data_IF_362937529426
#
_entry.id   IF_362937529426
#
_cell.length_a   1.000
_cell.length_b   1.000
_cell.length_c   1.000
_cell.angle_alpha   90.00
_cell.angle_beta   90.00
_cell.angle_gamma   90.00
#
_symmetry.space_group_name_H-M   'P 1'
#
loop_
_entity.id
_entity.type
_entity.pdbx_description
1 polymer ?
#
# COMPACT_ATOMS: atom_id res chain seq x y z
N UNK A 1 -0.57 -14.04 39.94
CA UNK A 1 -1.95 -12.88 39.78
C UNK A 1 -3.04 -13.23 38.94
N UNK A 2 -4.43 -12.82 39.28
CA UNK A 2 -5.40 -12.93 38.72
C UNK A 2 -6.07 -11.90 38.32
N UNK A 3 -6.01 -11.40 37.38
CA UNK A 3 -6.94 -10.08 36.68
C UNK A 3 -8.34 -10.03 37.14
N UNK A 4 -8.60 -9.21 37.86
CA UNK A 4 -9.76 -8.87 38.49
C UNK A 4 -10.01 -6.91 38.56
N UNK A 5 -11.67 -6.96 38.51
CA UNK A 5 -11.73 -5.23 38.43
C UNK A 5 -11.63 -4.88 39.79
N UNK A 6 -11.09 -3.70 40.01
CA UNK A 6 -11.13 -3.14 41.92
C UNK A 6 -12.47 -2.57 41.95
N UNK A 7 -13.20 -2.33 40.96
CA UNK A 7 -14.36 -1.58 40.96
C UNK A 7 -15.55 -2.59 40.28
N UNK A 8 -16.49 -2.35 40.39
CA UNK A 8 -17.86 -3.19 39.77
C UNK A 8 -18.25 -2.25 38.35
N UNK A 9 -17.88 -3.66 37.50
CA UNK A 9 -18.71 -3.33 36.24
C UNK A 9 -19.59 -2.33 35.40
N UNK A 10 -19.23 -1.02 35.20
CA UNK A 10 -20.63 -0.67 35.28
C UNK A 10 -21.17 -0.41 34.07
N UNK A 11 -21.35 -1.69 33.25
CA UNK A 11 -22.84 -2.35 32.83
C UNK A 11 -23.37 -3.32 33.45
N UNK A 12 -23.23 -3.73 35.07
CA UNK A 12 -24.35 -4.29 35.91
C UNK A 12 -23.87 -5.37 35.15
N UNK A 13 -25.62 -6.30 35.91
CA UNK A 13 -25.40 -7.73 35.31
C UNK A 13 -25.59 -8.08 33.85
N UNK A 14 -25.20 -7.33 32.78
CA UNK A 14 -25.57 -7.34 31.35
C UNK A 14 -24.45 -7.86 31.29
N UNK A 15 -23.18 -8.04 31.82
CA UNK A 15 -22.50 -8.81 31.63
C UNK A 15 -22.12 -10.10 32.25
N UNK A 16 -23.08 -10.32 32.94
CA UNK A 16 -23.07 -12.00 32.86
C UNK A 16 -23.56 -11.53 34.93
N UNK A 17 -23.30 -12.62 35.81
CA UNK A 17 -24.01 -12.55 37.20
C UNK A 17 -22.48 -12.80 37.69
N UNK A 18 -21.41 -12.64 37.51
CA UNK A 18 -19.83 -12.41 37.67
C UNK A 18 -19.80 -10.81 37.91
N UNK A 19 -19.94 -9.95 38.47
CA UNK A 19 -19.66 -8.68 38.28
C UNK A 19 -18.08 -8.16 38.59
N UNK A 20 -17.33 -9.22 38.78
CA UNK A 20 -15.88 -8.95 38.84
C UNK A 20 -15.02 -9.91 37.65
N UNK A 21 -15.91 -10.59 37.04
CA UNK A 21 -15.31 -11.28 36.02
C UNK A 21 -14.14 -10.21 35.01
N UNK A 22 -13.00 -10.59 34.75
CA UNK A 22 -12.39 -10.28 33.60
C UNK A 22 -12.67 -10.98 32.90
N UNK A 23 -13.53 -10.41 31.44
CA UNK A 23 -13.96 -11.66 30.00
C UNK A 23 -12.80 -12.84 29.83
N UNK A 24 -12.97 -14.02 29.73
CA UNK A 24 -12.37 -14.91 29.36
C UNK A 24 -11.17 -15.03 28.34
N UNK A 25 -10.30 -14.63 29.15
CA UNK A 25 -8.83 -14.26 28.36
C UNK A 25 -8.68 -12.69 28.00
N UNK A 26 -7.99 -11.79 28.71
CA UNK A 26 -7.60 -10.87 28.17
C UNK A 26 -6.26 -10.60 26.83
N UNK A 27 -5.70 -11.84 26.85
CA UNK A 27 -5.68 -12.33 25.89
C UNK A 27 -5.96 -12.80 24.70
N UNK A 28 -7.40 -13.06 24.38
CA UNK A 28 -8.29 -13.40 23.28
C UNK A 28 -9.08 -12.08 22.70
N UNK A 29 -9.01 -11.22 23.18
CA UNK A 29 -9.68 -9.59 22.34
C UNK A 29 -8.61 -9.59 21.05
N UNK A 30 -8.79 -10.42 20.02
CA UNK A 30 -7.96 -10.72 18.74
C UNK A 30 -9.22 -10.00 18.04
N UNK A 31 -9.06 -8.63 17.18
CA UNK A 31 -9.66 -8.12 16.72
C UNK A 31 -10.34 -9.19 15.52
N UNK A 32 -11.54 -9.57 15.38
CA UNK A 32 -11.67 -10.56 14.62
C UNK A 32 -11.57 -10.38 13.14
N UNK A 33 -11.98 -9.04 13.08
CA UNK A 33 -11.85 -8.65 11.64
C UNK A 33 -10.58 -8.30 11.00
N UNK A 34 -8.97 -7.49 11.42
CA UNK A 34 -8.50 -7.39 11.29
C UNK A 34 -7.83 -7.04 9.62
N UNK A 35 -8.42 -6.20 9.66
CA UNK A 35 -9.05 -5.73 8.28
C UNK A 35 -7.46 -4.95 7.44
N UNK A 36 -6.09 -5.76 7.15
CA UNK A 36 -4.99 -5.39 7.03
C UNK A 36 -5.00 -3.87 5.43
N UNK A 37 -4.61 -2.70 5.69
CA UNK A 37 -4.25 -2.13 4.67
C UNK A 37 -3.18 -2.15 3.60
N UNK A 38 -3.22 -2.25 2.55
CA UNK A 38 -2.30 -2.47 1.62
C UNK A 38 -1.73 -1.34 0.92
N UNK A 39 -0.60 -1.12 0.77
CA UNK A 39 -0.25 -0.47 -1.02
C UNK A 39 0.66 -0.98 -2.15
N UNK A 40 -0.06 -1.08 -3.09
CA UNK A 40 0.65 -2.06 -4.11
C UNK A 40 1.72 -0.94 -5.10
N UNK A 41 2.81 -1.22 -4.88
CA UNK A 41 3.90 -0.52 -5.66
C UNK A 41 4.30 -1.57 -6.64
N UNK A 42 4.92 -0.84 -7.63
CA UNK A 42 5.51 -1.50 -9.08
C UNK A 42 5.97 -0.78 -10.13
N UNK A 43 6.48 -1.01 -11.16
CA UNK A 43 6.57 -0.75 -12.41
C UNK A 43 5.08 -1.35 -13.51
N UNK A 44 4.65 -0.37 -14.17
CA UNK A 44 3.56 -0.78 -15.18
C UNK A 44 2.20 -0.34 -14.16
N UNK A 45 1.79 0.91 -14.18
CA UNK A 45 0.31 0.68 -13.19
C UNK A 45 -0.63 -0.27 -13.69
N UNK A 46 -1.10 -0.11 -14.81
CA UNK A 46 -2.54 -0.90 -15.04
C UNK A 46 -2.11 -2.07 -14.58
N UNK A 47 -0.94 -3.07 -14.62
CA UNK A 47 -0.88 -3.98 -14.17
C UNK A 47 -0.53 -4.05 -12.36
N UNK A 48 0.20 -3.14 -12.09
CA UNK A 48 -0.07 -2.62 -10.42
C UNK A 48 -2.12 -2.53 -10.05
N UNK A 49 -2.76 -2.00 -10.81
CA UNK A 49 -3.71 -2.16 -10.63
C UNK A 49 -4.43 -3.02 -11.00
N UNK A 50 -4.80 -3.34 -11.81
CA UNK A 50 -5.14 -5.47 -12.20
C UNK A 50 -4.48 -6.37 -11.12
N UNK A 51 -3.83 -6.46 -10.37
CA UNK A 51 -3.45 -6.94 -9.31
C UNK A 51 -3.88 -6.92 -7.96
N UNK A 52 -4.08 -5.39 -7.72
CA UNK A 52 -4.48 -4.95 -6.60
C UNK A 52 -6.35 -5.20 -6.38
N UNK A 53 -6.81 -4.85 -7.81
CA UNK A 53 -8.07 -5.85 -7.90
C UNK A 53 -8.53 -6.98 -7.45
N UNK A 54 -7.56 -7.71 -7.80
CA UNK A 54 -7.34 -8.76 -7.82
C UNK A 54 -7.06 -9.84 -5.93
N UNK A 55 -6.50 -9.35 -5.76
CA UNK A 55 -5.78 -9.10 -4.13
C UNK A 55 -7.50 -8.83 -3.46
N UNK A 56 -8.22 -7.93 -3.73
CA UNK A 56 -9.51 -7.32 -3.34
C UNK A 56 -10.29 -8.37 -3.37
N UNK A 57 -10.32 -9.36 -4.62
CA UNK A 57 -11.28 -10.10 -4.84
C UNK A 57 -10.57 -11.69 -3.52
N UNK A 58 -9.62 -11.53 -3.51
CA UNK A 58 -9.25 -12.83 -3.11
C UNK A 58 -9.00 -12.56 -1.67
N UNK A 59 -8.60 -11.54 -1.08
CA UNK A 59 -8.53 -11.14 0.40
C UNK A 59 -9.72 -10.12 0.56
N UNK A 60 -10.96 -10.26 0.59
CA UNK A 60 -12.34 -9.10 0.62
C UNK A 60 -12.14 -8.55 1.76
N UNK A 61 -11.74 -8.75 3.02
CA UNK A 61 -11.54 -8.23 4.24
C UNK A 61 -10.47 -7.10 4.44
N UNK A 62 -9.37 -6.88 3.41
CA UNK A 62 -8.24 -6.37 3.29
C UNK A 62 -8.60 -5.41 2.55
N UNK A 63 -7.85 -4.00 3.00
CA UNK A 63 -7.99 -2.74 1.95
C UNK A 63 -6.70 -2.86 0.94
N UNK A 64 -6.97 -2.52 -0.78
CA UNK A 64 -5.60 -2.59 -1.43
C UNK A 64 -5.68 -1.21 -2.01
N UNK A 65 -4.68 0.01 -2.09
CA UNK A 65 -4.75 0.91 -2.19
C UNK A 65 -3.39 0.99 -3.60
N UNK A 66 -3.58 1.22 -4.75
CA UNK A 66 -2.26 1.73 -5.34
C UNK A 66 -2.11 3.31 -5.42
N UNK A 67 -0.68 3.89 -5.98
CA UNK A 67 -0.45 5.40 -6.43
C UNK A 67 -1.39 6.03 -6.72
N UNK A 68 -2.30 5.28 -8.21
CA UNK A 68 -3.74 6.37 -9.03
C UNK A 68 -4.46 6.40 -7.76
N UNK A 69 -4.83 5.73 -6.73
CA UNK A 69 -5.93 5.92 -6.33
C UNK A 69 -5.81 7.13 -5.30
N UNK A 70 -4.71 7.97 -5.10
CA UNK A 70 -3.89 8.64 -3.77
C UNK A 70 -3.29 9.87 -4.38
N UNK A 71 -3.22 10.14 -6.00
CA UNK A 71 -2.46 10.87 -6.97
C UNK A 71 -2.93 12.15 -6.44
N UNK A 72 -3.88 12.98 -6.71
CA UNK A 72 -3.75 14.39 -6.40
C UNK A 72 -3.76 14.64 -4.69
N UNK A 73 -3.74 13.84 -3.62
CA UNK A 73 -3.28 13.78 -2.04
C UNK A 73 -1.69 14.40 -2.60
N UNK A 74 -1.15 13.13 -2.99
CA UNK A 74 -0.04 13.38 -3.54
C UNK A 74 0.92 14.04 -3.98
N UNK A 75 0.40 14.76 -4.92
CA UNK A 75 0.55 15.92 -5.97
C UNK A 75 0.40 16.93 -5.40
N UNK A 76 -0.67 17.22 -4.28
CA UNK A 76 -1.27 18.71 -4.08
C UNK A 76 0.06 19.62 -3.10
N UNK A 77 0.37 18.99 -2.65
CA UNK A 77 1.84 20.03 -2.52
C UNK A 77 3.01 20.25 -3.31
N UNK A 78 3.28 20.24 -4.91
CA UNK A 78 3.63 20.58 -5.28
C UNK A 78 3.89 21.95 -5.85
N UNK A 79 4.86 22.41 -6.25
CA UNK A 79 4.48 23.77 -7.01
C UNK A 79 3.91 23.19 -8.44
N UNK A 80 3.01 24.34 -8.14
CA UNK A 80 2.04 24.34 -9.51
C UNK A 80 2.58 24.83 -10.85
N UNK A 81 3.28 25.35 -10.60
CA UNK A 81 4.35 25.82 -12.22
C UNK A 81 5.06 24.60 -13.00
N UNK A 82 5.94 23.78 -11.99
CA UNK A 82 5.91 22.59 -12.75
C UNK A 82 5.29 22.06 -14.08
N UNK A 83 5.63 22.14 -14.80
CA UNK A 83 5.43 21.04 -16.14
C UNK A 83 4.78 19.93 -16.40
N UNK A 84 3.79 19.16 -16.61
CA UNK A 84 3.57 17.44 -16.60
C UNK A 84 4.34 17.27 -17.56
N UNK A 85 5.30 16.21 -17.36
CA UNK A 85 6.28 15.64 -18.23
C UNK A 85 7.79 15.68 -18.21
N UNK A 86 8.25 17.27 -17.75
CA UNK A 86 9.49 17.31 -17.62
C UNK A 86 10.04 16.61 -16.58
N UNK A 87 11.47 16.77 -16.48
CA UNK A 87 12.10 15.65 -15.51
C UNK A 87 12.47 16.30 -14.63
N UNK A 88 11.94 17.56 -14.11
CA UNK A 88 11.89 18.17 -12.83
C UNK A 88 10.20 18.01 -12.06
N UNK A 89 9.52 18.11 -12.77
CA UNK A 89 8.49 17.22 -12.53
C UNK A 89 7.96 16.16 -12.06
N UNK A 90 8.29 15.42 -13.02
CA UNK A 90 8.45 13.91 -12.83
C UNK A 90 9.68 13.54 -11.65
N UNK A 91 10.68 14.52 -11.42
CA UNK A 91 11.44 14.21 -10.03
C UNK A 91 10.53 14.52 -9.02
N UNK A 92 10.06 15.97 -9.04
CA UNK A 92 9.35 16.06 -8.04
C UNK A 92 8.05 15.16 -7.24
N UNK A 93 7.49 14.78 -8.86
CA UNK A 93 6.38 13.95 -8.45
C UNK A 93 6.72 12.57 -7.57
N UNK A 94 7.92 11.75 -7.97
CA UNK A 94 8.39 10.78 -7.27
C UNK A 94 9.03 11.13 -6.33
N UNK A 95 9.80 12.37 -5.69
CA UNK A 95 9.73 12.38 -4.25
C UNK A 95 8.81 12.61 -3.59
N UNK A 96 7.55 13.44 -3.91
CA UNK A 96 6.29 13.74 -3.76
C UNK A 96 5.25 12.01 -2.87
N UNK A 97 5.71 11.29 -3.76
CA UNK A 97 5.27 9.25 -3.97
C UNK A 97 5.89 9.15 -3.15
N UNK A 98 7.71 9.60 -2.56
CA UNK A 98 7.81 8.60 -1.48
C UNK A 98 7.50 9.03 -0.18
N UNK A 99 7.81 10.83 -0.41
CA UNK A 99 7.02 11.06 1.11
C UNK A 99 5.58 10.72 1.24
N UNK A 100 4.72 10.68 0.36
CA UNK A 100 3.42 9.65 0.61
C UNK A 100 3.93 8.23 1.54
N UNK A 101 4.43 7.52 1.01
CA UNK A 101 4.78 6.34 0.92
C UNK A 101 4.85 6.04 2.82
N UNK A 102 6.08 7.06 3.14
CA UNK A 102 6.43 7.33 3.86
C UNK A 102 5.41 7.54 5.42
N UNK A 103 4.47 8.49 5.01
CA UNK A 103 3.40 8.74 5.53
C UNK A 103 2.23 7.35 5.83
N UNK A 104 2.54 6.82 5.21
CA UNK A 104 1.17 5.93 5.17
C UNK A 104 1.88 4.25 5.51
N UNK A 105 3.20 4.47 5.75
CA UNK A 105 3.96 4.25 6.92
C UNK A 105 3.67 3.99 8.15
N UNK A 106 3.65 5.61 8.54
CA UNK A 106 3.29 5.73 9.60
C UNK A 106 1.82 5.92 10.38
N UNK A 107 1.12 5.57 9.14
CA UNK A 107 -0.08 5.70 9.18
C UNK A 107 -0.60 3.90 9.22
N UNK A 108 0.02 3.13 9.40
CA UNK A 108 0.28 1.36 9.79
C UNK A 108 0.06 1.03 8.81
N UNK A 109 0.02 1.48 7.32
CA UNK A 109 -0.33 0.36 6.19
C UNK A 109 1.27 -0.33 5.88
N UNK A 110 0.92 -1.92 5.08
CA UNK A 110 1.83 -2.40 4.86
C UNK A 110 1.93 -2.56 2.93
N UNK A 111 2.80 -2.77 2.54
CA UNK A 111 3.53 -2.51 1.51
C UNK A 111 4.02 -4.01 0.60
N UNK A 112 3.38 -4.35 -0.66
CA UNK A 112 3.31 -4.96 -1.56
C UNK A 112 4.36 -4.89 -2.84
N UNK A 113 5.36 -5.46 -3.25
CA UNK A 113 5.71 -4.91 -4.42
C UNK A 113 5.32 -6.37 -5.07
N UNK A 114 5.40 -6.05 -6.36
CA UNK A 114 5.20 -6.57 -7.61
C UNK A 114 6.64 -6.65 -9.30
N UNK A 115 7.36 -6.06 -8.21
CA UNK A 115 8.48 -6.07 -9.82
C UNK A 115 8.51 -4.76 -11.22
N UNK A 116 9.64 -5.69 -11.88
CA UNK A 116 9.18 -4.39 -12.87
C UNK A 116 8.01 -4.62 -14.15
N UNK A 117 7.74 -4.02 -14.65
CA UNK A 117 7.28 -4.07 -16.06
C UNK A 117 8.19 -5.27 -17.34
N UNK A 118 8.10 -4.83 -18.26
CA UNK A 118 8.81 -5.43 -19.68
C UNK A 118 9.92 -4.23 -19.89
N UNK A 119 9.65 -3.26 -19.43
CA UNK A 119 10.61 -2.16 -20.05
C UNK A 119 12.30 -2.70 -18.74
N UNK A 120 13.06 -2.38 -19.99
CA UNK A 120 14.42 -2.23 -19.49
C UNK A 120 15.22 -1.27 -18.10
N UNK A 121 14.25 -0.50 -18.47
CA UNK A 121 14.81 0.62 -17.50
C UNK A 121 13.96 1.13 -16.56
N UNK A 122 13.93 1.26 -15.36
CA UNK A 122 13.13 1.54 -13.97
C UNK A 122 12.94 3.15 -13.74
N UNK A 123 11.58 3.58 -13.91
CA UNK A 123 10.96 4.63 -13.53
C UNK A 123 11.69 5.45 -12.43
N UNK A 124 11.66 6.73 -11.92
CA UNK A 124 12.23 7.22 -10.77
C UNK A 124 11.05 7.07 -9.88
N UNK A 125 10.19 7.14 -10.29
CA UNK A 125 9.06 6.61 -9.44
C UNK A 125 9.11 5.42 -8.56
N UNK A 126 9.57 4.39 -9.43
CA UNK A 126 9.79 2.90 -8.47
C UNK A 126 10.84 3.04 -7.74
N UNK A 127 12.00 3.59 -8.20
CA UNK A 127 13.24 4.26 -7.62
C UNK A 127 13.03 4.26 -6.55
N UNK A 128 12.11 5.21 -5.92
CA UNK A 128 11.79 6.40 -5.11
C UNK A 128 11.17 5.77 -4.25
N UNK A 129 9.88 4.81 -4.25
CA UNK A 129 9.54 4.21 -3.78
C UNK A 129 10.13 3.00 -3.37
N UNK A 130 11.03 1.97 -3.39
CA UNK A 130 12.00 1.29 -3.10
C UNK A 130 12.96 1.85 -2.12
N UNK A 131 13.71 3.18 -2.59
CA UNK A 131 14.06 4.17 -1.57
C UNK A 131 13.36 4.66 -0.41
N UNK A 132 12.05 4.66 -0.12
CA UNK A 132 11.34 5.60 0.63
C UNK A 132 11.43 3.93 1.72
N UNK A 133 10.77 2.73 0.64
CA UNK A 133 10.85 1.97 1.60
C UNK A 133 12.28 1.20 2.53
N UNK A 134 13.19 1.19 1.90
CA UNK A 134 14.76 0.99 2.82
C UNK A 134 14.99 2.26 3.48
N UNK A 135 14.57 3.56 3.27
CA UNK A 135 15.00 4.19 4.03
C UNK A 135 14.37 4.61 5.42
N UNK A 136 12.87 4.06 5.52
CA UNK A 136 11.97 4.04 6.52
C UNK A 136 12.06 3.15 7.30
N UNK A 137 13.42 1.87 6.88
CA UNK A 137 13.29 0.38 7.58
C UNK A 137 12.10 -0.90 7.39
N UNK A 138 11.27 0.01 6.02
CA UNK A 138 9.80 -1.00 5.72
C UNK A 138 10.62 -2.46 4.88
N UNK A 139 10.04 -3.19 5.15
CA UNK A 139 9.96 -4.64 4.59
C UNK A 139 8.75 -5.08 3.90
N UNK A 140 8.94 -5.10 2.59
CA UNK A 140 7.29 -5.02 1.65
C UNK A 140 7.04 -6.48 1.94
N UNK A 141 5.99 -7.21 1.48
CA UNK A 141 5.72 -8.67 0.74
C UNK A 141 6.08 -8.25 -0.34
N UNK A 142 7.05 -9.21 -1.20
CA UNK A 142 7.72 -9.42 -2.26
C UNK A 142 6.48 -10.26 -2.78
N UNK A 143 5.88 -9.89 -3.86
CA UNK A 143 4.90 -10.75 -5.21
C UNK A 143 5.30 -11.00 -6.54
N UNK A 144 6.88 -10.15 -6.36
CA UNK A 144 7.28 -9.89 -7.89
C UNK A 144 7.38 -11.41 -8.67
N UNK A 145 7.62 -12.72 -7.94
CA UNK A 145 7.56 -13.86 -8.87
C UNK A 145 6.40 -14.59 -8.55
N UNK A 146 5.15 -14.04 -7.98
CA UNK A 146 3.95 -15.33 -7.75
C UNK A 146 3.27 -14.90 -9.52
N UNK A 147 2.69 -16.25 -10.19
CA UNK A 147 2.24 -16.06 -11.23
C UNK A 147 0.87 -15.20 -11.54
N UNK A 148 0.40 -15.13 -10.48
CA UNK A 148 -0.90 -13.88 -10.61
C UNK A 148 -0.64 -12.67 -11.09
N UNK A 149 0.53 -12.11 -10.69
CA UNK A 149 1.39 -10.95 -11.12
C UNK A 149 1.19 -10.94 -12.37
N UNK A 150 1.85 -11.58 -13.29
CA UNK A 150 2.15 -11.97 -14.85
C UNK A 150 0.86 -12.11 -15.16
N UNK A 151 -0.21 -12.92 -14.73
CA UNK A 151 -1.43 -13.02 -15.38
C UNK A 151 -2.23 -11.38 -15.15
N UNK A 152 -1.90 -10.67 -13.55
CA UNK A 152 -2.51 -9.68 -14.19
C UNK A 152 -2.17 -8.55 -15.02
N UNK A 153 -0.48 -8.88 -15.50
CA UNK A 153 -0.10 -8.19 -16.14
C UNK A 153 -0.37 -8.30 -17.30
N UNK A 154 -0.62 -9.60 -18.26
CA UNK A 154 -1.36 -9.87 -19.17
C UNK A 154 -2.81 -8.90 -19.52
N UNK A 155 -3.36 -9.64 -18.30
CA UNK A 155 -4.84 -9.40 -18.31
C UNK A 155 -4.78 -7.54 -18.02
N UNK A 156 -4.35 -6.90 -18.20
CA UNK A 156 -4.26 -5.01 -18.13
C UNK A 156 -4.09 -4.84 -19.34
N UNK A 157 -3.78 -5.62 -20.58
CA UNK A 157 -3.32 -4.69 -22.37
C UNK A 157 -5.23 -5.03 -22.44
N UNK A 158 -5.12 -3.72 -22.49
CA UNK A 158 -6.31 -2.94 -23.24
C UNK A 158 -6.16 -3.64 -24.73
N UNK A 159 -6.98 -4.31 -25.45
CA UNK A 159 -7.17 -4.78 -26.80
C UNK A 159 -6.57 -3.54 -27.33
N UNK A 160 -5.67 -3.56 -28.38
CA UNK A 160 -5.10 -2.10 -29.48
C UNK A 160 -4.54 -1.05 -28.98
N UNK A 161 -3.92 -1.09 -27.99
CA UNK A 161 -2.48 0.14 -27.55
C UNK A 161 -1.61 -0.51 -28.08
N UNK A 162 -0.65 0.42 -28.30
CA UNK A 162 0.74 0.20 -29.32
C UNK A 162 1.65 -0.07 -27.92
N UNK A 163 2.56 -1.13 -27.74
CA UNK A 163 3.44 -1.02 -26.63
C UNK A 163 3.92 0.25 -25.98
N UNK A 164 4.10 0.36 -24.80
CA UNK A 164 4.40 1.62 -24.17
C UNK A 164 5.56 2.04 -24.92
N UNK A 165 5.95 3.46 -25.34
CA UNK A 165 7.05 3.72 -25.74
C UNK A 165 8.12 3.64 -24.63
N UNK A 166 9.19 3.18 -24.70
CA UNK A 166 10.29 2.97 -24.13
C UNK A 166 10.68 3.92 -22.73
N UNK A 167 10.64 3.73 -21.86
CA UNK A 167 10.68 5.07 -20.83
C UNK A 167 11.98 6.08 -20.56
N UNK A 168 12.05 7.16 -20.67
CA UNK A 168 13.04 8.18 -20.26
C UNK A 168 13.91 7.86 -19.48
N UNK A 169 15.48 8.24 -19.53
CA UNK A 169 16.46 7.27 -18.06
C UNK A 169 16.33 8.88 -17.76
N UNK A 170 15.55 9.23 -16.97
CA UNK A 170 15.91 9.84 -16.07
C UNK A 170 16.26 9.91 -14.94
N UNK A 171 17.53 10.65 -14.87
CA UNK A 171 17.86 10.42 -13.24
C UNK A 171 17.70 11.95 -12.28
N UNK A 172 16.99 11.72 -11.18
CA UNK A 172 16.65 12.29 -10.20
C UNK A 172 17.17 12.44 -8.90
N UNK A 173 18.02 13.60 -8.52
CA UNK A 173 19.54 13.64 -7.67
C UNK A 173 19.30 12.45 -6.07
#
# INVERSE_FOLDING_TARGET
MVGRFVNQDPIGLAGGTNIYRLGPNSLALIDPLGLASYIVLGEGQSGVEAYAKQLGIERSGDSFKTISNEWQDITKGMDSNLKPGTVEWTCAAAKANGDWIRQKAKEGYKFIIIGTDDQSVRSPFYKEELKALRDSGIKPYDHSMKPNVSVARAGCHCPGKPKPKPRPNHQCD
#
